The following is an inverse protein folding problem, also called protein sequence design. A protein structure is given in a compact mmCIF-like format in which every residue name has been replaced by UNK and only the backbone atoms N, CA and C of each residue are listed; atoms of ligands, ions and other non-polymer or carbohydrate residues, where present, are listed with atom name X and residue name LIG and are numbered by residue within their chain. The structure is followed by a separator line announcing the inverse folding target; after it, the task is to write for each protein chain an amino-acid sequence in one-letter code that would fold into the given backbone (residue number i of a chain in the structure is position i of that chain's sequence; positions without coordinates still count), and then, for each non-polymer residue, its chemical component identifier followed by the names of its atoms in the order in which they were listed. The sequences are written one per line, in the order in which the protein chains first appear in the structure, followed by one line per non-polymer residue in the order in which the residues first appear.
data_IF_595093577061
#
_entry.id   IF_595093577061
#
_cell.length_a   1.000
_cell.length_b   1.000
_cell.length_c   1.000
_cell.angle_alpha   90.00
_cell.angle_beta   90.00
_cell.angle_gamma   90.00
#
_symmetry.space_group_name_H-M   'P 1'
#
loop_
_entity.id
_entity.type
_entity.pdbx_description
1 polymer ?
#
# COMPACT_ATOMS: atom_id res chain seq x y z
N UNK A 1 -39.20 -6.59 0.38
CA UNK A 1 -38.12 -7.64 0.60
C UNK A 1 -37.55 -8.00 -0.73
N UNK A 2 -36.35 -7.52 -1.54
CA UNK A 2 -36.20 -8.02 -2.94
C UNK A 2 -35.93 -9.68 -2.15
N UNK A 3 -36.92 -10.96 -3.58
CA UNK A 3 -36.18 -12.12 -3.45
C UNK A 3 -34.79 -12.16 -4.11
N UNK A 4 -33.83 -12.60 -3.37
CA UNK A 4 -32.27 -12.67 -3.70
C UNK A 4 -32.29 -13.78 -4.74
N UNK A 5 -33.20 -14.85 -4.92
CA UNK A 5 -32.40 -15.90 -5.93
C UNK A 5 -33.56 -15.67 -7.23
N UNK A 6 -34.92 -15.07 -7.01
CA UNK A 6 -35.46 -14.74 -8.36
C UNK A 6 -34.80 -13.41 -8.90
N UNK A 7 -33.97 -12.80 -7.99
CA UNK A 7 -33.26 -11.33 -8.79
C UNK A 7 -32.03 -11.82 -9.47
N UNK A 8 -31.08 -13.01 -8.76
CA UNK A 8 -29.89 -13.53 -9.53
C UNK A 8 -30.53 -14.33 -10.83
N UNK A 9 -31.84 -15.19 -10.53
CA UNK A 9 -32.07 -15.60 -11.62
C UNK A 9 -32.40 -15.02 -13.09
N UNK A 10 -32.84 -13.60 -12.31
CA UNK A 10 -33.56 -12.61 -13.54
C UNK A 10 -32.00 -12.12 -14.27
N UNK A 11 -31.01 -11.39 -13.06
CA UNK A 11 -29.73 -11.24 -13.64
C UNK A 11 -29.03 -12.17 -14.51
N UNK A 12 -28.95 -13.49 -14.76
CA UNK A 12 -28.38 -14.09 -14.87
C UNK A 12 -29.31 -14.65 -16.58
N UNK A 13 -30.36 -14.36 -16.88
CA UNK A 13 -31.04 -14.71 -17.65
C UNK A 13 -30.70 -13.42 -18.56
N UNK A 14 -31.06 -12.40 -18.06
CA UNK A 14 -30.92 -10.56 -18.65
C UNK A 14 -29.05 -10.70 -19.28
N UNK A 15 -28.25 -11.19 -18.54
CA UNK A 15 -27.11 -11.43 -19.22
C UNK A 15 -26.24 -12.56 -20.18
N UNK A 16 -27.50 -13.53 -20.54
CA UNK A 16 -27.26 -14.74 -20.86
C UNK A 16 -28.18 -14.15 -22.31
N UNK A 17 -28.88 -12.83 -22.45
CA UNK A 17 -29.63 -12.07 -23.49
C UNK A 17 -29.08 -11.50 -23.84
N UNK A 18 -28.26 -10.73 -22.93
CA UNK A 18 -26.97 -10.12 -23.52
C UNK A 18 -26.24 -10.70 -24.32
N UNK A 19 -25.48 -11.15 -23.60
CA UNK A 19 -24.23 -11.92 -24.31
C UNK A 19 -24.42 -13.17 -25.83
N UNK A 20 -25.65 -12.95 -25.94
CA UNK A 20 -26.58 -14.57 -27.11
C UNK A 20 -26.72 -13.07 -28.31
N UNK A 21 -27.05 -11.84 -27.87
CA UNK A 21 -27.65 -11.29 -28.83
C UNK A 21 -26.22 -9.71 -29.23
N UNK A 22 -25.47 -10.03 -28.69
CA UNK A 22 -23.81 -9.19 -29.14
C UNK A 22 -24.05 -7.20 -28.87
N UNK A 23 -25.68 -7.16 -28.39
CA UNK A 23 -25.76 -6.01 -28.27
C UNK A 23 -26.04 -5.82 -27.10
N UNK A 24 -24.80 -4.08 -26.26
CA UNK A 24 -25.34 -3.78 -24.97
C UNK A 24 -26.59 -3.40 -24.91
N UNK A 25 -27.63 -3.81 -23.01
CA UNK A 25 -28.66 -3.71 -22.43
C UNK A 25 -28.33 -2.32 -22.48
N UNK A 26 -29.90 -1.76 -22.99
CA UNK A 26 -30.23 0.17 -22.86
C UNK A 26 -30.38 0.03 -21.36
N UNK A 27 -30.44 1.14 -20.79
CA UNK A 27 -31.20 1.61 -19.15
C UNK A 27 -32.78 1.38 -19.10
N UNK A 28 -32.90 1.67 -20.15
CA UNK A 28 -34.61 1.37 -20.53
C UNK A 28 -35.07 -0.63 -20.53
N UNK A 29 -34.17 -1.17 -20.87
CA UNK A 29 -34.33 -2.45 -21.17
C UNK A 29 -34.53 -3.00 -19.62
N UNK A 30 -33.71 -2.36 -18.79
CA UNK A 30 -33.06 -3.16 -17.68
C UNK A 30 -34.49 -3.10 -16.71
N UNK A 31 -35.23 -1.77 -16.51
CA UNK A 31 -36.64 -1.55 -15.84
C UNK A 31 -37.25 -2.64 -16.19
N UNK A 32 -37.73 -3.15 -17.57
CA UNK A 32 -38.83 -3.59 -17.53
C UNK A 32 -38.01 -5.53 -17.67
N UNK A 33 -36.77 -5.64 -17.34
CA UNK A 33 -36.37 -7.22 -16.86
C UNK A 33 -36.82 -7.44 -15.56
N UNK A 34 -36.80 -6.12 -14.62
CA UNK A 34 -36.72 -6.34 -13.54
C UNK A 34 -38.19 -5.42 -12.49
N UNK A 35 -39.11 -5.63 -13.68
CA UNK A 35 -40.59 -4.56 -13.49
C UNK A 35 -41.39 -5.87 -12.43
N UNK A 36 -41.18 -5.36 -11.16
CA UNK A 36 -41.90 -5.75 -10.41
C UNK A 36 -41.25 -6.22 -8.97
N UNK A 37 -40.20 -6.13 -8.63
CA UNK A 37 -38.78 -6.29 -8.24
C UNK A 37 -39.07 -5.10 -7.33
N UNK A 38 -39.39 -4.08 -7.36
CA UNK A 38 -38.85 -2.64 -6.19
C UNK A 38 -37.78 -2.40 -6.82
N UNK A 39 -36.65 -2.33 -7.38
CA UNK A 39 -35.64 -1.61 -7.16
C UNK A 39 -35.60 -0.11 -6.77
N UNK A 40 -34.69 0.57 -6.20
CA UNK A 40 -34.36 1.73 -6.42
C UNK A 40 -33.81 1.92 -7.63
N UNK A 41 -33.39 3.10 -8.02
CA UNK A 41 -32.41 3.47 -8.96
C UNK A 41 -31.21 3.85 -8.84
N UNK A 42 -30.44 3.94 -7.74
CA UNK A 42 -29.55 3.07 -7.20
C UNK A 42 -29.25 1.63 -7.96
N UNK A 43 -30.25 0.62 -7.44
CA UNK A 43 -29.97 -0.66 -7.75
C UNK A 43 -30.42 -0.82 -9.58
N UNK A 44 -30.86 -0.01 -9.66
CA UNK A 44 -31.27 -0.46 -11.31
C UNK A 44 -29.91 0.41 -12.03
N UNK A 45 -29.13 1.15 -11.69
CA UNK A 45 -28.16 1.55 -12.01
C UNK A 45 -26.93 0.40 -11.89
N UNK A 46 -26.21 0.06 -10.82
CA UNK A 46 -25.56 -1.16 -10.33
C UNK A 46 -25.94 -2.28 -11.50
N UNK A 47 -27.13 -2.47 -11.54
CA UNK A 47 -27.14 -3.50 -12.73
C UNK A 47 -27.27 -3.33 -13.81
N UNK A 48 -27.87 -2.51 -15.06
CA UNK A 48 -27.03 -1.77 -15.64
C UNK A 48 -25.77 -1.97 -16.08
N UNK A 49 -25.08 -1.27 -15.17
CA UNK A 49 -23.52 -1.40 -15.29
C UNK A 49 -22.73 -2.89 -15.08
N UNK A 50 -23.45 -3.82 -14.50
CA UNK A 50 -22.94 -5.13 -14.32
C UNK A 50 -23.60 -6.07 -15.92
N UNK A 51 -24.84 -5.22 -16.39
CA UNK A 51 -24.90 -6.13 -17.78
C UNK A 51 -24.34 -6.17 -18.75
N UNK A 52 -23.28 -4.36 -18.52
CA UNK A 52 -22.72 -4.37 -19.95
C UNK A 52 -20.95 -4.42 -19.49
N UNK A 53 -20.87 -4.78 -18.21
CA UNK A 53 -19.57 -5.14 -17.97
C UNK A 53 -18.80 -6.18 -19.29
N UNK A 54 -17.69 -6.05 -19.61
CA UNK A 54 -16.92 -7.43 -20.00
C UNK A 54 -16.79 -8.56 -19.84
N UNK A 55 -16.85 -9.86 -20.59
CA UNK A 55 -17.06 -11.26 -19.37
C UNK A 55 -15.98 -11.67 -18.79
N UNK A 56 -15.06 -10.72 -19.02
CA UNK A 56 -13.57 -10.78 -18.02
C UNK A 56 -13.65 -10.32 -16.73
N UNK A 57 -14.60 -9.20 -16.91
CA UNK A 57 -14.39 -8.69 -15.14
C UNK A 57 -15.96 -9.23 -14.38
N UNK A 58 -16.89 -10.08 -15.13
CA UNK A 58 -17.71 -11.29 -14.78
C UNK A 58 -17.14 -12.32 -13.86
N UNK A 59 -16.22 -12.83 -14.58
CA UNK A 59 -15.44 -14.16 -14.00
C UNK A 59 -14.34 -13.62 -12.60
N UNK A 60 -14.42 -12.91 -11.90
CA UNK A 60 -13.99 -12.75 -10.45
C UNK A 60 -14.59 -13.88 -9.32
N UNK A 61 -13.77 -14.84 -8.85
CA UNK A 61 -14.15 -15.34 -7.98
C UNK A 61 -15.09 -14.95 -7.23
N UNK A 62 -16.66 -15.04 -7.02
CA UNK A 62 -17.19 -15.70 -6.39
C UNK A 62 -17.14 -16.40 -4.96
N UNK A 63 -16.75 -15.65 -4.31
CA UNK A 63 -16.10 -15.81 -2.92
C UNK A 63 -17.77 -17.54 -2.06
N UNK A 64 -17.48 -18.66 -2.39
CA UNK A 64 -18.30 -19.56 -1.90
C UNK A 64 -18.30 -19.23 -0.44
N UNK A 65 -19.49 -19.23 0.13
CA UNK A 65 -19.60 -18.81 1.57
C UNK A 65 -19.41 -20.23 2.06
N UNK A 66 -18.11 -20.05 3.17
CA UNK A 66 -17.87 -21.18 4.02
C UNK A 66 -18.58 -20.83 5.52
N UNK A 67 -18.89 -21.81 5.96
CA UNK A 67 -19.49 -21.85 7.37
C UNK A 67 -18.38 -22.03 8.05
N UNK A 68 -19.34 -21.63 9.28
CA UNK A 68 -18.75 -20.99 10.61
C UNK A 68 -18.34 -22.83 11.10
N UNK A 69 -17.26 -23.57 11.66
CA UNK A 69 -17.16 -24.23 12.70
C UNK A 69 -16.10 -23.80 13.43
N UNK A 70 -16.76 -23.54 14.85
CA UNK A 70 -16.42 -23.85 16.35
C UNK A 70 -15.79 -25.38 16.61
N UNK A 71 -14.20 -24.80 17.08
CA UNK A 71 -13.51 -25.31 18.18
C UNK A 71 -12.67 -25.51 18.69
N UNK A 72 -12.60 -24.70 20.00
CA UNK A 72 -11.35 -25.25 20.71
C UNK A 72 -9.94 -25.65 20.85
N UNK A 73 -9.05 -25.13 21.18
CA UNK A 73 -7.76 -25.61 22.02
C UNK A 73 -7.10 -26.74 22.06
N UNK A 74 -5.78 -26.34 22.29
CA UNK A 74 -4.59 -26.57 23.31
C UNK A 74 -3.46 -26.50 22.71
N UNK A 75 -3.35 -25.61 23.91
CA UNK A 75 -1.88 -24.83 24.19
C UNK A 75 -0.53 -25.70 24.32
N UNK A 76 0.55 -26.21 23.43
CA UNK A 76 1.63 -26.90 24.20
C UNK A 76 2.84 -26.46 24.00
N UNK A 77 3.67 -26.18 25.26
CA UNK A 77 4.47 -25.40 25.23
C UNK A 77 6.21 -25.77 25.28
N UNK A 78 7.80 -24.88 24.73
CA UNK A 78 8.49 -24.31 24.90
C UNK A 78 9.48 -25.99 25.13
N UNK A 79 10.53 -25.98 23.93
CA UNK A 79 12.21 -26.45 25.11
C UNK A 79 12.84 -26.04 24.07
N UNK A 80 13.84 -24.99 24.79
CA UNK A 80 14.77 -24.08 24.26
C UNK A 80 16.27 -25.08 24.26
N UNK A 81 17.12 -25.13 23.72
CA UNK A 81 18.52 -25.25 24.34
C UNK A 81 18.98 -24.22 23.49
N UNK A 82 20.15 -23.65 24.29
CA UNK A 82 21.37 -22.26 23.76
C UNK A 82 22.36 -23.49 23.82
N UNK A 83 23.47 -22.90 22.74
CA UNK A 83 24.87 -22.39 23.37
C UNK A 83 25.67 -24.00 23.19
N UNK A 84 27.35 -24.11 23.13
CA UNK A 84 27.98 -23.40 22.76
C UNK A 84 29.27 -23.53 21.56
N UNK A 85 29.61 -22.98 20.97
CA UNK A 85 31.42 -22.80 20.75
C UNK A 85 32.43 -23.71 20.18
N UNK A 86 32.77 -24.04 19.12
CA UNK A 86 34.45 -24.24 18.95
C UNK A 86 34.75 -23.50 17.80
N UNK A 87 35.10 -22.84 18.07
CA UNK A 87 36.65 -21.80 17.40
C UNK A 87 37.76 -22.88 16.87
N UNK A 88 37.89 -22.77 15.46
CA UNK A 88 39.57 -22.30 15.22
C UNK A 88 39.33 -22.63 13.40
N UNK A 89 40.52 -21.23 12.59
CA UNK A 89 41.20 -21.59 11.56
C UNK A 89 40.57 -21.57 10.20
N UNK A 90 40.79 -20.84 9.63
CA UNK A 90 41.51 -20.50 8.20
C UNK A 90 41.72 -19.25 7.68
N UNK A 91 43.29 -19.66 7.26
CA UNK A 91 44.37 -18.62 7.08
C UNK A 91 44.11 -17.34 5.81
N UNK A 92 44.14 -16.24 5.86
CA UNK A 92 44.77 -15.21 5.60
C UNK A 92 45.75 -15.43 4.11
N UNK A 93 45.40 -15.08 3.08
CA UNK A 93 45.64 -15.45 1.38
C UNK A 93 45.45 -14.17 0.78
N UNK A 94 46.65 -13.15 0.08
CA UNK A 94 46.04 -12.38 -0.48
C UNK A 94 46.01 -12.58 -1.42
N UNK A 95 45.73 -11.68 -2.42
CA UNK A 95 45.98 -11.69 -3.89
C UNK A 95 45.12 -12.20 -5.10
N UNK A 96 43.89 -11.59 -5.50
CA UNK A 96 43.76 -11.56 -7.19
C UNK A 96 42.45 -10.64 -7.02
N UNK A 97 43.16 -8.88 -7.76
CA UNK A 97 42.93 -8.20 -9.12
C UNK A 97 41.61 -8.08 -8.93
N UNK A 98 41.70 -7.24 -9.49
CA UNK A 98 40.24 -5.46 -9.46
C UNK A 98 39.77 -6.44 -10.87
N UNK A 99 38.60 -7.00 -11.08
CA UNK A 99 38.22 -7.29 -12.11
C UNK A 99 37.08 -6.21 -11.88
N UNK A 100 36.70 -5.03 -12.27
CA UNK A 100 36.03 -3.93 -12.85
C UNK A 100 34.50 -5.21 -13.30
N UNK A 101 33.69 -5.71 -12.35
CA UNK A 101 32.41 -6.05 -12.71
C UNK A 101 31.86 -4.71 -12.71
N UNK A 102 30.98 -3.97 -13.86
CA UNK A 102 30.23 -3.57 -13.94
C UNK A 102 28.74 -3.80 -13.37
N UNK A 103 28.96 -2.54 -12.51
CA UNK A 103 27.52 -2.64 -11.01
C UNK A 103 26.52 -2.96 -12.08
N UNK A 104 26.08 -4.18 -11.99
CA UNK A 104 24.65 -5.09 -12.78
C UNK A 104 23.97 -4.38 -11.35
N UNK A 105 23.37 -3.31 -10.84
CA UNK A 105 22.53 -2.40 -9.91
C UNK A 105 21.60 -3.19 -10.02
N UNK A 106 20.83 -3.69 -9.15
CA UNK A 106 19.45 -4.91 -9.62
C UNK A 106 18.71 -3.48 -9.28
N UNK A 107 17.53 -3.35 -10.83
CA UNK A 107 16.54 -2.43 -10.82
C UNK A 107 15.34 -2.69 -9.38
N UNK A 108 15.02 -1.22 -9.23
CA UNK A 108 13.79 -0.92 -8.22
C UNK A 108 12.38 -1.61 -8.74
N UNK A 109 11.76 -2.39 -7.66
CA UNK A 109 10.14 -2.75 -8.25
C UNK A 109 9.60 -1.12 -8.11
N UNK A 110 9.32 -1.06 -9.16
CA UNK A 110 8.29 -0.40 -9.73
C UNK A 110 7.12 0.32 -9.49
N UNK A 111 6.34 1.67 -8.75
CA UNK A 111 5.59 2.06 -8.61
C UNK A 111 4.29 1.89 -9.62
N UNK A 112 4.59 1.62 -10.99
CA UNK A 112 3.60 1.26 -11.68
C UNK A 112 3.36 -0.38 -11.68
N UNK A 113 3.31 -0.96 -10.99
CA UNK A 113 3.37 -2.49 -10.86
C UNK A 113 3.20 -3.07 -9.60
N UNK A 114 2.71 -1.27 -8.61
CA UNK A 114 2.03 -1.76 -7.52
C UNK A 114 0.52 -2.31 -7.31
N UNK A 115 0.04 -1.89 -8.22
CA UNK A 115 -1.60 -2.25 -8.73
C UNK A 115 -1.66 -3.07 -10.56
N UNK A 116 -2.03 -3.57 -11.43
CA UNK A 116 -2.55 -3.54 -12.37
C UNK A 116 -3.60 -3.20 -12.35
N UNK A 117 -4.58 -2.42 -11.96
CA UNK A 117 -5.70 -2.26 -12.03
C UNK A 117 -5.90 -0.50 -12.87
N UNK A 118 -6.67 -0.44 -13.37
CA UNK A 118 -6.65 0.73 -14.45
C UNK A 118 -7.07 1.97 -13.81
N UNK A 119 -7.63 1.92 -12.25
CA UNK A 119 -8.09 2.78 -11.27
C UNK A 119 -6.61 3.40 -11.01
N UNK A 120 -5.74 2.67 -10.18
CA UNK A 120 -4.63 2.10 -9.96
C UNK A 120 -3.77 3.54 -10.56
N UNK A 121 -3.79 2.74 -12.21
CA UNK A 121 -2.86 3.93 -13.28
C UNK A 121 -3.63 5.43 -13.20
N UNK A 122 -4.70 5.62 -13.15
CA UNK A 122 -5.31 7.01 -13.86
C UNK A 122 -4.80 7.90 -12.04
N UNK A 123 -4.75 7.10 -11.13
CA UNK A 123 -4.74 7.74 -9.58
C UNK A 123 -3.54 8.11 -9.93
N UNK A 124 -2.37 7.23 -10.54
CA UNK A 124 -0.76 7.78 -10.27
C UNK A 124 -0.56 8.95 -11.56
N UNK A 125 -0.85 8.68 -12.57
CA UNK A 125 -1.45 9.97 -13.33
C UNK A 125 -1.49 11.08 -13.06
N UNK A 126 -3.27 11.16 -12.23
CA UNK A 126 -3.51 12.13 -11.79
C UNK A 126 -2.76 12.85 -10.17
N UNK A 127 -2.01 11.72 -9.25
CA UNK A 127 -0.94 12.53 -8.24
C UNK A 127 0.36 12.78 -9.39
N UNK A 128 0.69 12.52 -10.14
CA UNK A 128 1.88 12.93 -10.64
C UNK A 128 1.63 14.70 -11.72
N UNK A 129 0.49 14.65 -11.99
CA UNK A 129 -0.12 15.76 -12.58
C UNK A 129 -0.22 17.02 -11.54
N UNK A 130 -0.43 16.13 -10.48
CA UNK A 130 -0.57 17.75 -9.08
C UNK A 130 0.80 18.42 -9.06
N UNK A 131 1.60 17.35 -9.33
CA UNK A 131 2.98 17.88 -9.03
C UNK A 131 3.61 17.55 -7.66
N UNK A 132 4.99 17.89 -7.43
CA UNK A 132 5.79 17.53 -6.47
C UNK A 132 5.66 18.67 -5.43
N UNK A 133 5.77 18.81 -4.18
CA UNK A 133 6.42 19.26 -3.37
C UNK A 133 7.49 19.37 -2.84
N UNK A 134 8.63 20.30 -3.27
CA UNK A 134 10.33 19.96 -2.55
C UNK A 134 10.46 20.31 -1.23
N UNK A 135 11.30 19.84 -0.37
CA UNK A 135 11.30 19.94 0.88
C UNK A 135 11.27 21.35 1.57
N UNK A 136 12.02 22.57 0.83
CA UNK A 136 11.96 24.09 1.31
C UNK A 136 9.92 24.00 1.21
N UNK A 137 9.01 23.97 0.40
CA UNK A 137 7.69 23.83 0.33
C UNK A 137 7.51 23.29 0.75
N UNK A 138 7.69 22.02 1.56
CA UNK A 138 6.83 21.30 2.33
C UNK A 138 7.14 21.83 3.70
N UNK A 139 8.21 22.05 4.14
CA UNK A 139 8.48 23.58 5.11
C UNK A 139 7.82 24.64 5.24
N UNK A 140 7.81 25.23 4.73
CA UNK A 140 6.80 25.94 3.94
C UNK A 140 5.43 25.96 4.66
N UNK A 141 4.35 25.00 4.10
CA UNK A 141 3.69 24.36 4.40
C UNK A 141 3.18 24.32 6.15
N UNK A 142 4.71 23.20 6.81
CA UNK A 142 4.60 23.19 7.95
C UNK A 142 4.22 24.31 9.07
N UNK A 143 4.91 25.12 8.31
CA UNK A 143 5.38 26.49 9.24
C UNK A 143 3.64 27.33 9.18
N UNK A 144 2.90 27.04 7.87
CA UNK A 144 1.84 27.90 7.68
C UNK A 144 0.84 27.10 8.92
N UNK A 145 0.60 25.78 8.85
CA UNK A 145 -0.61 25.13 9.62
C UNK A 145 -0.35 25.06 11.35
N UNK A 146 1.83 25.53 11.68
CA UNK A 146 1.45 25.35 13.28
C UNK A 146 1.41 26.97 13.51
N UNK A 147 1.23 27.83 12.36
CA UNK A 147 0.54 29.66 12.30
C UNK A 147 -0.76 29.19 12.79
N UNK A 148 -1.44 27.74 12.50
CA UNK A 148 -2.95 28.29 12.55
C UNK A 148 -3.58 28.39 11.09
N UNK A 149 -2.78 28.28 9.99
CA UNK A 149 -2.96 28.82 8.44
C UNK A 149 -3.45 27.06 7.80
N UNK A 150 -5.29 27.38 7.87
CA UNK A 150 -5.77 25.79 7.57
C UNK A 150 -5.75 26.07 6.14
N UNK A 151 -5.51 26.69 5.09
CA UNK A 151 -5.56 26.71 3.75
C UNK A 151 -3.87 26.05 3.47
N UNK A 152 -3.00 26.08 3.99
CA UNK A 152 -1.79 24.71 4.01
C UNK A 152 -2.37 23.33 4.02
N UNK A 153 -2.95 23.01 4.51
CA UNK A 153 -3.87 21.64 4.64
C UNK A 153 -3.99 20.29 3.31
N UNK A 154 -4.66 21.29 2.41
CA UNK A 154 -4.34 20.80 0.82
C UNK A 154 -3.02 20.90 0.07
N UNK A 155 -2.33 21.62 0.88
CA UNK A 155 -1.04 21.58 -0.02
C UNK A 155 -0.22 20.86 0.58
N UNK A 156 -0.28 20.31 1.56
CA UNK A 156 0.98 19.03 2.45
C UNK A 156 -0.20 18.24 1.58
N UNK A 157 -1.15 17.77 2.10
CA UNK A 157 -2.06 17.11 1.27
C UNK A 157 -1.68 15.98 0.00
N UNK A 158 -1.58 17.26 -1.04
CA UNK A 158 -1.27 17.14 -2.28
C UNK A 158 0.32 16.59 -2.37
N UNK A 159 1.64 17.16 -1.45
CA UNK A 159 2.68 17.15 -1.41
C UNK A 159 3.10 15.91 -0.73
N UNK A 160 2.13 15.06 -0.06
CA UNK A 160 2.19 13.81 0.38
C UNK A 160 1.67 12.60 -0.76
N UNK A 161 0.88 12.60 -1.27
CA UNK A 161 0.25 11.52 -2.39
C UNK A 161 1.38 10.94 -2.75
N UNK A 162 2.29 11.02 -3.43
CA UNK A 162 3.78 10.56 -3.90
C UNK A 162 4.23 9.87 -2.83
N UNK A 163 4.51 10.46 -1.84
CA UNK A 163 5.11 9.97 -0.79
C UNK A 163 4.71 8.72 0.07
N UNK A 164 2.85 9.17 -0.17
CA UNK A 164 2.60 8.19 0.38
C UNK A 164 2.62 6.56 -0.38
N UNK A 165 2.54 6.91 -1.59
CA UNK A 165 2.20 5.61 -2.89
C UNK A 165 3.82 5.30 -2.70
N UNK A 166 5.05 5.51 -2.13
CA UNK A 166 6.43 4.86 -1.92
C UNK A 166 6.20 4.36 -0.36
N UNK A 167 6.03 4.69 0.67
CA UNK A 167 6.23 4.03 1.71
C UNK A 167 5.02 3.18 1.39
N UNK A 168 3.73 2.73 1.02
CA UNK A 168 3.44 1.68 0.41
C UNK A 168 3.88 0.81 0.03
N UNK A 169 4.38 0.80 -0.95
CA UNK A 169 5.36 -0.19 -1.70
C UNK A 169 6.22 -0.73 -0.89
N UNK A 170 6.60 -0.60 0.23
CA UNK A 170 7.63 -0.81 1.22
C UNK A 170 6.45 -2.39 1.80
N UNK A 171 5.77 -2.28 1.48
CA UNK A 171 4.80 -3.42 2.17
C UNK A 171 4.16 -4.19 0.99
N UNK A 172 4.75 -4.01 -0.17
CA UNK A 172 4.42 -4.95 -1.39
C UNK A 172 4.62 -6.84 -1.73
N UNK A 173 5.33 -7.15 -0.55
CA UNK A 173 5.22 -8.41 -0.88
C UNK A 173 4.64 -8.99 1.11
N UNK A 174 4.05 -8.16 1.32
CA UNK A 174 2.60 -8.91 2.46
C UNK A 174 1.31 -8.99 1.44
N UNK A 175 0.72 -9.69 1.36
CA UNK A 175 -0.56 -10.13 1.03
C UNK A 175 -2.21 -9.18 0.80
N UNK A 176 -1.87 -8.07 0.61
CA UNK A 176 -2.73 -6.41 0.73
C UNK A 176 -3.08 -5.62 -0.14
N UNK A 177 -3.82 -5.35 -0.36
CA UNK A 177 -4.34 -4.79 -1.47
C UNK A 177 -3.61 -3.96 -1.38
N UNK A 178 -2.57 -3.31 -2.28
CA UNK A 178 -2.37 -2.27 -2.55
C UNK A 178 -2.91 -0.52 -2.49
N UNK A 179 -4.15 -0.92 -3.69
CA UNK A 179 -5.13 0.65 -3.33
C UNK A 179 -5.52 0.70 -1.90
N UNK A 180 -6.27 -0.26 -1.16
CA UNK A 180 -6.82 0.08 -0.06
C UNK A 180 -5.37 0.71 0.90
N UNK A 181 -4.27 0.03 0.97
CA UNK A 181 -3.36 0.53 1.67
C UNK A 181 -2.81 1.71 1.78
N UNK A 182 -2.66 2.40 0.34
CA UNK A 182 -2.48 3.75 -0.36
C UNK A 182 -3.97 4.51 0.79
N UNK A 183 -4.88 4.11 0.35
CA UNK A 183 -6.28 4.84 0.85
C UNK A 183 -6.32 5.10 2.55
N UNK A 184 -5.79 3.88 2.87
CA UNK A 184 -5.51 3.96 4.57
C UNK A 184 -4.26 4.89 5.04
N UNK A 185 -3.49 5.14 3.78
CA UNK A 185 -2.11 6.06 4.46
C UNK A 185 -2.93 8.02 4.16
N UNK A 186 -3.26 7.77 2.90
CA UNK A 186 -4.27 8.93 3.12
C UNK A 186 -4.81 9.45 4.13
N UNK A 187 -6.22 8.46 4.48
CA UNK A 187 -7.15 8.82 5.13
C UNK A 187 -6.10 9.02 6.49
N UNK A 188 -5.18 8.54 7.52
CA UNK A 188 -4.57 8.95 8.22
C UNK A 188 -3.94 10.30 8.36
N UNK A 189 -3.28 10.84 7.33
CA UNK A 189 -2.75 11.93 6.89
C UNK A 189 -3.72 12.67 7.16
N UNK A 190 -4.71 12.56 6.44
CA UNK A 190 -5.82 13.64 6.40
C UNK A 190 -6.48 13.57 8.41
N UNK A 191 -6.80 12.89 8.61
CA UNK A 191 -6.97 12.72 10.30
C UNK A 191 -6.18 13.57 10.87
N UNK A 192 -4.85 13.33 11.11
CA UNK A 192 -3.64 13.55 11.32
C UNK A 192 -3.72 15.13 11.35
N UNK A 193 -4.16 15.42 10.06
CA UNK A 193 -3.64 16.91 10.07
C UNK A 193 -5.07 18.03 10.46
N UNK A 194 -5.98 17.55 10.36
CA UNK A 194 -7.72 17.20 11.49
C UNK A 194 -7.22 17.61 12.85
N UNK A 195 -6.38 17.04 13.79
CA UNK A 195 -6.44 16.45 15.02
C UNK A 195 -4.94 17.16 15.32
N UNK A 196 -4.09 17.65 15.31
CA UNK A 196 -2.67 17.87 15.20
C UNK A 196 -2.58 18.19 16.86
N UNK A 197 -1.79 17.36 17.12
CA UNK A 197 -1.02 17.71 18.79
C UNK A 197 -0.21 19.38 18.74
N UNK A 198 0.41 19.12 20.13
CA UNK A 198 1.53 20.00 20.24
C UNK A 198 2.48 19.96 19.77
N UNK A 199 3.39 20.59 18.63
CA UNK A 199 4.58 20.21 18.25
C UNK A 199 5.08 21.44 18.13
N UNK A 200 6.70 21.29 18.65
CA UNK A 200 7.58 22.59 18.46
C UNK A 200 8.65 23.04 17.20
N UNK A 201 7.90 22.49 15.95
CA UNK A 201 7.95 22.68 14.77
C UNK A 201 8.42 21.64 13.40
N UNK A 202 8.43 22.34 12.28
CA UNK A 202 8.01 21.87 11.07
C UNK A 202 8.58 20.48 10.87
N UNK A 203 9.98 19.98 11.46
CA UNK A 203 10.66 18.69 11.55
C UNK A 203 9.70 17.80 12.21
N UNK A 204 9.42 18.16 13.42
CA UNK A 204 8.26 17.07 14.60
C UNK A 204 7.45 16.89 13.91
N UNK A 205 6.37 17.98 13.47
CA UNK A 205 5.21 17.79 12.85
C UNK A 205 5.17 16.65 11.48
N UNK A 206 6.78 17.08 10.60
CA UNK A 206 6.94 16.22 9.82
C UNK A 206 7.04 14.71 9.78
N UNK A 207 7.80 14.11 11.34
CA UNK A 207 7.90 13.01 12.23
C UNK A 207 6.58 12.92 12.47
N UNK A 208 5.84 13.13 12.93
CA UNK A 208 4.31 12.85 13.46
C UNK A 208 3.65 12.36 12.69
N UNK A 209 3.30 13.35 11.42
CA UNK A 209 2.19 12.81 10.28
C UNK A 209 3.12 11.32 9.69
N UNK A 210 4.28 11.41 9.56
CA UNK A 210 4.64 9.96 9.17
C UNK A 210 4.60 8.96 9.84
N UNK A 211 4.78 8.88 11.39
CA UNK A 211 4.35 8.00 11.98
C UNK A 211 2.71 7.82 12.06
N UNK A 212 2.01 8.64 11.77
CA UNK A 212 0.62 8.19 11.59
C UNK A 212 0.02 7.41 10.40
N UNK A 213 0.65 7.61 9.44
CA UNK A 213 0.98 7.07 8.10
C UNK A 213 1.16 5.69 8.01
N UNK A 214 2.34 5.73 8.77
CA UNK A 214 2.99 4.36 9.21
C UNK A 214 2.43 3.39 10.00
N UNK A 215 1.74 3.79 11.58
CA UNK A 215 0.85 3.03 11.89
C UNK A 215 -0.79 2.70 11.23
N UNK A 216 -0.93 3.33 10.58
CA UNK A 216 -1.93 3.28 9.65
C UNK A 216 -1.84 2.26 8.49
N UNK A 217 -0.61 1.57 8.20
CA UNK A 217 -0.52 1.12 7.26
C UNK A 217 -0.34 -0.61 7.78
N UNK A 218 0.46 -0.37 8.96
CA UNK A 218 0.37 -1.25 10.20
C UNK A 218 -0.55 -2.14 10.58
N UNK A 219 -1.85 -1.02 10.59
CA UNK A 219 -2.71 -1.51 11.31
C UNK A 219 -3.79 -2.33 10.32
N UNK A 220 -3.87 -1.66 9.25
CA UNK A 220 -4.37 -2.38 8.23
C UNK A 220 -4.22 -3.88 7.56
N UNK A 221 -2.58 -3.97 7.50
CA UNK A 221 -1.74 -5.05 7.33
C UNK A 221 -2.29 -6.45 8.55
N UNK A 222 -2.21 -5.66 9.53
CA UNK A 222 -2.57 -6.61 10.79
C UNK A 222 -4.30 -6.83 10.55
N UNK A 223 -5.09 -5.93 10.66
CA UNK A 223 -6.80 -6.22 10.27
C UNK A 223 -7.18 -7.03 9.03
N UNK A 224 -6.32 -7.10 8.03
CA UNK A 224 -6.60 -8.15 6.73
C UNK A 224 -5.54 -9.23 6.93
N UNK A 225 -4.86 -9.23 7.72
CA UNK A 225 -3.69 -10.60 7.10
C UNK A 225 -3.58 -11.22 8.61
N UNK A 226 -4.28 -10.89 9.91
CA UNK A 226 -3.80 -11.30 11.30
C UNK A 226 -2.63 -11.04 11.47
N UNK A 227 -2.86 -11.30 12.81
CA UNK A 227 -1.29 -10.88 13.66
C UNK A 227 -0.40 -11.93 13.56
N UNK A 228 0.19 -12.43 12.45
CA UNK A 228 1.21 -13.64 12.41
C UNK A 228 2.82 -13.25 12.39
N UNK A 229 3.54 -14.03 13.03
CA UNK A 229 4.95 -13.89 13.09
C UNK A 229 5.67 -13.43 11.86
N UNK A 230 5.08 -13.78 10.99
CA UNK A 230 5.70 -13.20 9.80
C UNK A 230 5.48 -11.98 9.22
N UNK A 231 4.08 -11.67 9.38
CA UNK A 231 3.49 -10.06 9.29
C UNK A 231 4.31 -8.88 10.45
N UNK A 232 4.84 -9.39 11.59
CA UNK A 232 5.43 -8.88 12.42
C UNK A 232 6.76 -8.76 12.21
N UNK A 233 7.13 -9.88 11.74
CA UNK A 233 8.61 -9.23 11.15
C UNK A 233 8.61 -8.71 9.89
N UNK A 234 8.23 -8.66 8.40
CA UNK A 234 8.29 -7.64 7.87
C UNK A 234 7.46 -6.03 8.33
N UNK A 235 6.76 -5.89 9.22
CA UNK A 235 6.77 -4.75 9.55
C UNK A 235 7.97 -4.46 10.50
N UNK A 236 8.44 -4.97 11.47
CA UNK A 236 9.60 -4.70 12.13
C UNK A 236 10.71 -4.35 11.31
N UNK A 237 10.71 -4.90 9.96
CA UNK A 237 12.17 -4.78 9.32
C UNK A 237 11.53 -3.18 8.26
N UNK A 238 10.30 -3.27 8.08
CA UNK A 238 9.90 -1.64 7.67
C UNK A 238 10.55 -0.65 8.49
N UNK A 239 9.52 -0.40 9.69
CA UNK A 239 10.12 0.29 10.79
C UNK A 239 11.63 0.51 10.91
N UNK A 240 12.28 -0.51 11.17
CA UNK A 240 13.61 -0.39 11.15
C UNK A 240 13.90 0.19 10.31
N UNK A 241 14.03 -0.21 8.74
CA UNK A 241 14.58 0.65 8.29
C UNK A 241 14.46 1.96 7.87
N UNK A 242 12.71 2.51 8.03
CA UNK A 242 12.40 3.68 8.09
C UNK A 242 13.17 4.82 9.21
N UNK A 243 13.53 3.58 10.50
CA UNK A 243 14.02 5.06 11.43
C UNK A 243 15.55 4.95 11.18
N UNK A 244 16.25 3.64 10.61
CA UNK A 244 17.89 3.98 10.37
C UNK A 244 17.81 5.22 9.35
N UNK A 245 17.00 5.02 7.90
CA UNK A 245 16.90 5.79 7.33
C UNK A 245 16.90 7.72 7.79
N UNK A 246 15.96 7.86 8.43
CA UNK A 246 15.65 9.08 8.89
C UNK A 246 16.99 9.40 10.07
N UNK A 247 17.67 8.36 10.91
CA UNK A 247 18.65 8.72 12.03
C UNK A 247 19.62 9.30 11.19
N UNK A 248 20.30 8.41 9.90
CA UNK A 248 21.14 8.55 8.93
C UNK A 248 21.45 10.15 8.42
N UNK A 249 20.25 10.31 7.79
CA UNK A 249 20.07 11.46 6.51
C UNK A 249 19.94 12.39 7.81
N UNK A 250 19.65 12.60 9.42
CA UNK A 250 19.98 13.13 10.01
C UNK A 250 20.99 14.07 10.46
N UNK A 251 21.75 12.97 10.61
CA UNK A 251 23.36 12.79 11.41
C UNK A 251 24.63 12.98 9.96
N UNK A 252 24.02 13.01 8.92
CA UNK A 252 25.17 12.83 7.61
C UNK A 252 24.56 14.19 7.08
N UNK A 253 23.82 14.76 7.27
CA UNK A 253 23.09 15.72 6.44
C UNK A 253 22.20 15.42 5.06
N UNK A 254 22.48 13.92 4.55
CA UNK A 254 22.47 13.65 3.28
C UNK A 254 21.64 12.10 3.48
N UNK A 255 20.69 11.77 2.28
CA UNK A 255 20.34 10.44 2.40
C UNK A 255 20.81 9.25 2.79
N UNK A 256 21.19 8.08 3.15
CA UNK A 256 21.88 7.20 3.72
C UNK A 256 21.65 6.72 2.30
N UNK A 257 22.93 5.69 1.87
CA UNK A 257 23.16 4.72 1.01
C UNK A 257 22.20 3.47 1.20
N UNK A 258 21.95 2.75 0.34
CA UNK A 258 21.83 0.92 0.95
C UNK A 258 22.31 0.50 1.34
N UNK A 259 23.84 0.42 0.97
CA UNK A 259 25.07 0.33 2.18
C UNK A 259 24.92 1.05 3.60
N UNK A 260 25.08 1.87 3.65
CA UNK A 260 24.54 2.58 5.34
C UNK A 260 23.54 2.05 6.17
N UNK A 261 22.41 1.84 5.01
CA UNK A 261 21.16 1.38 5.56
C UNK A 261 21.49 -0.47 6.32
N UNK A 262 22.38 -0.89 5.04
CA UNK A 262 22.28 -2.67 5.15
C UNK A 262 23.20 -2.68 6.50
N UNK A 263 24.47 -1.80 6.75
CA UNK A 263 25.41 -1.62 7.74
C UNK A 263 24.49 -1.25 8.93
N UNK A 264 23.32 -0.49 9.20
CA UNK A 264 22.83 0.15 10.15
C UNK A 264 21.50 -0.82 11.36
N UNK A 265 20.91 -1.66 9.76
CA UNK A 265 20.04 -2.43 10.00
C UNK A 265 19.82 -3.92 10.09
N UNK A 266 21.12 -4.07 9.64
CA UNK A 266 21.79 -5.52 9.25
C UNK A 266 20.60 -6.19 8.47
N UNK A 267 20.08 -5.36 7.59
CA UNK A 267 18.88 -5.84 6.78
C UNK A 267 19.94 -6.11 5.30
N UNK A 268 19.72 -7.21 4.07
CA UNK A 268 20.60 -7.28 3.48
C UNK A 268 20.27 -6.07 1.83
N UNK A 269 21.68 -5.55 1.42
CA UNK A 269 21.31 -4.93 0.42
C UNK A 269 20.51 -4.76 -0.57
N UNK A 270 20.15 -6.28 -0.82
CA UNK A 270 18.97 -6.69 -1.93
C UNK A 270 17.44 -6.56 -1.44
N UNK A 271 17.20 -6.96 0.06
CA UNK A 271 16.21 -6.52 0.62
C UNK A 271 15.69 -5.30 0.91
N UNK A 272 16.74 -4.78 0.94
CA UNK A 272 17.06 -2.84 1.48
C UNK A 272 16.60 -1.83 -0.30
N UNK A 273 17.33 -2.86 -0.74
CA UNK A 273 17.37 -2.33 -2.03
C UNK A 273 15.44 -2.65 -2.44
N UNK A 274 15.03 -3.95 -2.56
CA UNK A 274 13.76 -3.84 -2.89
C UNK A 274 13.08 -2.84 -1.73
N UNK A 275 13.13 -2.64 -0.64
CA UNK A 275 12.37 -1.62 0.01
C UNK A 275 12.73 -0.14 -0.24
N UNK A 276 13.89 0.26 -1.03
CA UNK A 276 14.27 1.81 -0.78
C UNK A 276 13.90 2.22 -2.30
N UNK A 277 14.21 1.28 -3.72
CA UNK A 277 14.63 1.82 -4.86
C UNK A 277 13.31 2.69 -5.37
N UNK A 278 12.28 2.72 -4.36
CA UNK A 278 11.70 3.27 -4.90
C UNK A 278 11.99 5.24 -4.77
N UNK A 279 13.23 5.82 -4.79
CA UNK A 279 13.07 7.07 -4.24
C UNK A 279 14.09 8.09 -4.87
N UNK A 280 14.48 7.20 -6.86
CA UNK A 280 15.55 7.30 -7.46
C UNK A 280 15.00 8.01 -8.42
N UNK A 281 13.49 8.04 -8.73
CA UNK A 281 13.15 8.42 -9.96
C UNK A 281 13.29 10.43 -9.46
N UNK A 282 14.01 10.89 -9.69
CA UNK A 282 14.61 12.34 -8.83
C UNK A 282 15.32 12.95 -10.00
N UNK A 283 16.43 12.09 -11.11
CA UNK A 283 17.41 12.46 -11.34
C UNK A 283 17.27 12.16 -12.81
N UNK A 284 16.86 12.43 -13.73
CA UNK A 284 16.62 12.94 -15.02
C UNK A 284 15.89 14.00 -15.75
#
# INVERSE_FOLDING_TARGET
MIDKNLFLETLHEVAEIAATSGEKIKPEEVHKYFEGMELSPEQEKMVYEYLNLPPEAKQAPVTEEEEVTEDAEDIETVEVYSTTDSSKDIQIGADHAAEDEEDDVPQAKDVEKLSDSVYYRMYLDEVRGRGEADEAKMRELYQQILQGDQDAVNGIVDGWLMRIIHMAGMYDDVPVNMEDLIQEGNMALWMALSALPEVEGAAELDSYLEKQVVAAFENHIREVTGDTDQVQAVLGKAALLHEARKYLAKENSQDPSIRQLSEYTHISPEEIQDILALQKEKTE
#
